data_IF_788616414007
#
_entry.id   IF_788616414007
#
_cell.length_a   1.000
_cell.length_b   1.000
_cell.length_c   1.000
_cell.angle_alpha   90.00
_cell.angle_beta   90.00
_cell.angle_gamma   90.00
#
_symmetry.space_group_name_H-M   'P 1'
#
loop_
_entity.id
_entity.type
_entity.pdbx_description
1 polymer ?
#
# COMPACT_ATOMS: atom_id res chain seq x y z
N UNK A 1 -14.84 -44.37 43.07
CA UNK A 1 -13.65 -44.36 44.43
C UNK A 1 -13.41 -46.12 44.14
N UNK A 2 -12.36 -46.22 43.12
CA UNK A 2 -10.74 -46.19 42.89
C UNK A 2 -9.83 -46.01 41.81
N UNK A 3 -9.16 -45.06 42.35
CA UNK A 3 -7.65 -45.37 41.23
C UNK A 3 -6.62 -46.10 41.72
N UNK A 4 -6.56 -46.58 40.41
CA UNK A 4 -5.07 -47.29 40.13
C UNK A 4 -4.16 -46.24 39.01
N UNK A 5 -3.29 -46.42 39.45
CA UNK A 5 -2.09 -45.39 38.38
C UNK A 5 -0.91 -46.95 38.22
N UNK A 6 -1.15 -46.98 36.66
CA UNK A 6 0.53 -47.60 36.40
C UNK A 6 1.27 -46.73 35.20
N UNK A 7 1.73 -46.07 35.59
CA UNK A 7 3.07 -45.65 34.92
C UNK A 7 3.52 -46.88 33.58
N UNK A 8 3.81 -46.21 32.44
CA UNK A 8 4.52 -46.79 31.48
C UNK A 8 5.00 -45.42 31.04
N UNK A 9 6.58 -45.10 30.97
CA UNK A 9 7.11 -44.23 30.19
C UNK A 9 7.96 -44.72 29.11
N UNK A 10 7.44 -44.31 27.86
CA UNK A 10 7.41 -44.01 26.92
C UNK A 10 8.97 -43.41 26.47
N UNK A 11 9.95 -43.90 26.05
CA UNK A 11 11.53 -43.15 26.30
C UNK A 11 11.37 -42.29 24.71
N UNK A 12 12.12 -40.97 25.44
CA UNK A 12 12.85 -40.14 24.60
C UNK A 12 13.73 -40.99 23.53
N UNK A 13 13.53 -40.43 22.03
CA UNK A 13 14.39 -41.09 21.02
C UNK A 13 14.97 -39.44 20.32
N UNK A 14 15.89 -38.83 20.28
CA UNK A 14 16.54 -37.88 19.85
C UNK A 14 17.54 -38.39 18.38
N UNK A 15 16.50 -38.28 17.49
CA UNK A 15 17.57 -38.50 16.11
C UNK A 15 17.87 -37.23 15.66
N UNK A 16 19.04 -37.16 15.76
CA UNK A 16 20.11 -35.87 14.82
C UNK A 16 20.61 -36.44 13.57
N UNK A 17 19.85 -36.26 12.51
CA UNK A 17 20.24 -36.27 11.40
C UNK A 17 20.31 -35.15 10.92
N UNK A 18 21.89 -35.10 10.58
CA UNK A 18 22.52 -34.23 9.79
C UNK A 18 22.56 -35.03 8.63
N UNK A 19 22.27 -34.31 7.26
CA UNK A 19 22.32 -34.49 5.72
C UNK A 19 22.65 -33.23 5.16
N UNK A 20 24.04 -32.99 4.79
CA UNK A 20 24.41 -32.19 4.04
C UNK A 20 24.63 -32.80 2.54
N UNK A 21 23.88 -32.69 1.59
CA UNK A 21 23.99 -33.27 -0.03
C UNK A 21 23.61 -32.65 -0.98
N UNK A 22 24.44 -31.82 -1.40
CA UNK A 22 24.17 -31.93 -2.97
C UNK A 22 23.17 -31.19 -4.14
N UNK A 23 23.54 -29.70 -4.28
CA UNK A 23 23.41 -29.46 -6.17
C UNK A 23 21.81 -29.62 -6.36
N UNK A 24 21.13 -28.52 -6.91
CA UNK A 24 21.64 -27.66 -8.16
C UNK A 24 20.36 -26.15 -8.13
N UNK A 25 21.20 -25.71 -8.87
CA UNK A 25 20.06 -23.89 -9.55
C UNK A 25 18.82 -23.32 -8.84
N UNK A 26 19.14 -21.72 -8.58
CA UNK A 26 18.74 -20.82 -8.87
C UNK A 26 17.42 -20.37 -8.06
N UNK A 27 16.74 -19.51 -6.86
CA UNK A 27 16.54 -18.63 -6.55
C UNK A 27 16.90 -17.76 -5.79
N UNK A 28 16.23 -16.85 -6.14
CA UNK A 28 16.75 -14.99 -5.82
C UNK A 28 16.88 -15.18 -4.34
N UNK A 29 17.82 -14.33 -3.72
CA UNK A 29 17.78 -13.94 -2.20
C UNK A 29 15.98 -13.93 -2.19
N UNK A 30 15.13 -14.31 -1.23
CA UNK A 30 14.16 -14.03 -0.80
C UNK A 30 14.81 -13.55 0.73
N UNK A 31 14.37 -12.00 1.09
CA UNK A 31 14.48 -11.31 2.16
C UNK A 31 13.83 -12.14 3.08
N UNK A 32 14.86 -13.26 3.95
CA UNK A 32 13.86 -13.60 5.30
C UNK A 32 13.43 -12.41 5.89
N UNK A 33 12.44 -11.51 6.20
CA UNK A 33 12.60 -10.68 7.35
C UNK A 33 11.39 -11.48 8.37
N UNK A 34 11.86 -12.55 8.94
CA UNK A 34 11.53 -12.70 10.35
C UNK A 34 11.87 -12.19 11.82
N UNK A 35 11.01 -11.15 12.02
CA UNK A 35 10.95 -10.59 13.39
C UNK A 35 9.65 -10.12 14.10
N UNK A 36 9.13 -11.62 14.58
CA UNK A 36 8.02 -10.83 15.28
C UNK A 36 8.14 -9.26 16.41
N UNK A 37 7.87 -8.39 16.28
CA UNK A 37 7.40 -7.64 17.21
C UNK A 37 6.81 -6.42 16.70
N UNK A 38 5.45 -6.36 17.37
CA UNK A 38 4.45 -5.55 17.03
C UNK A 38 4.67 -4.42 17.41
N UNK A 39 4.88 -3.15 16.60
CA UNK A 39 5.02 -1.99 16.30
C UNK A 39 4.77 -1.30 15.14
N UNK A 40 3.83 -1.09 14.17
CA UNK A 40 4.05 -0.87 12.73
C UNK A 40 5.43 0.04 12.08
N UNK A 41 6.35 -0.64 11.89
CA UNK A 41 7.76 -0.06 11.20
C UNK A 41 7.07 1.20 10.04
N UNK A 42 7.34 2.28 10.65
CA UNK A 42 7.29 3.30 9.70
C UNK A 42 7.76 3.24 8.62
N UNK A 43 6.80 3.33 7.45
CA UNK A 43 7.63 3.55 6.32
C UNK A 43 8.13 4.66 5.66
N UNK A 44 9.57 4.04 5.22
CA UNK A 44 10.34 5.22 4.53
C UNK A 44 9.50 6.25 3.26
N UNK A 45 9.94 7.02 2.92
CA UNK A 45 9.62 7.78 2.15
C UNK A 45 9.56 7.40 0.60
N UNK A 46 10.53 5.97 0.10
CA UNK A 46 11.08 5.88 -0.80
C UNK A 46 9.52 4.40 -0.89
N UNK A 47 9.62 3.74 0.24
CA UNK A 47 8.73 2.82 0.40
C UNK A 47 7.09 3.89 0.07
N UNK A 48 7.08 5.06 0.91
CA UNK A 48 5.80 4.87 0.32
C UNK A 48 5.47 5.70 -0.82
N UNK A 49 6.52 6.56 -1.91
CA UNK A 49 6.47 6.33 -3.15
C UNK A 49 5.86 5.61 -4.01
N UNK A 50 6.32 3.69 -3.34
CA UNK A 50 6.48 2.77 -4.24
C UNK A 50 4.55 2.74 -3.71
N UNK A 51 4.51 2.50 -3.24
CA UNK A 51 3.17 2.20 -2.63
C UNK A 51 2.27 2.69 -3.20
N UNK A 52 2.06 4.10 -3.34
CA UNK A 52 1.46 5.27 -3.63
C UNK A 52 1.62 4.79 -5.05
N UNK A 53 2.56 4.83 -6.12
CA UNK A 53 2.58 4.31 -7.56
C UNK A 53 1.96 3.00 -7.73
N UNK A 54 1.97 1.55 -6.74
CA UNK A 54 0.63 1.21 -6.94
C UNK A 54 -0.35 1.08 -7.22
N UNK A 55 -0.79 2.15 -5.58
CA UNK A 55 -2.50 2.46 -5.68
C UNK A 55 -2.66 3.41 -6.83
N UNK A 56 -1.66 4.39 -7.21
CA UNK A 56 -2.47 5.06 -8.30
C UNK A 56 -2.59 4.11 -9.64
N UNK A 57 -1.55 3.53 -9.99
CA UNK A 57 -1.58 2.67 -10.88
C UNK A 57 -2.53 1.53 -10.77
N UNK A 58 -3.43 1.15 -10.08
CA UNK A 58 -3.72 -0.27 -9.64
C UNK A 58 -5.01 -0.14 -8.47
N UNK A 59 -4.88 -0.36 -7.35
CA UNK A 59 -6.14 0.31 -6.84
C UNK A 59 -7.44 1.10 -7.08
N UNK A 60 -6.88 2.67 -7.18
CA UNK A 60 -7.28 3.80 -7.86
C UNK A 60 -7.17 3.89 -8.85
N UNK A 61 -6.64 3.34 -9.49
CA UNK A 61 -6.38 3.27 -11.34
C UNK A 61 -6.71 4.64 -11.94
N UNK A 62 -6.15 5.74 -11.00
CA UNK A 62 -5.99 6.93 -11.63
C UNK A 62 -5.31 7.19 -12.87
N UNK A 63 -4.45 6.51 -13.06
CA UNK A 63 -3.50 6.70 -14.43
C UNK A 63 -4.12 6.49 -15.78
N UNK A 64 -5.60 5.62 -15.53
CA UNK A 64 -6.22 5.73 -16.92
C UNK A 64 -6.83 6.91 -17.17
N UNK A 65 -6.89 8.10 -16.13
CA UNK A 65 -7.65 9.36 -16.52
C UNK A 65 -6.59 10.36 -15.74
N UNK A 66 -5.47 10.50 -15.26
CA UNK A 66 -4.90 11.49 -14.98
C UNK A 66 -3.01 11.04 -15.27
N UNK A 67 -3.07 11.53 -16.54
CA UNK A 67 -1.42 11.40 -16.89
C UNK A 67 -0.46 12.47 -15.54
N UNK A 68 0.49 12.14 -15.91
CA UNK A 68 1.84 12.80 -15.58
C UNK A 68 1.34 14.55 -15.77
N UNK A 69 1.92 14.88 -16.77
CA UNK A 69 1.92 16.65 -17.63
C UNK A 69 0.88 16.78 -18.43
N UNK A 70 0.02 15.89 -19.19
CA UNK A 70 -0.97 16.26 -20.04
C UNK A 70 -2.45 15.96 -19.43
N UNK A 71 -3.15 17.11 -19.82
CA UNK A 71 -4.97 16.52 -19.73
C UNK A 71 -5.09 15.48 -20.58
N UNK A 72 -5.52 14.43 -20.38
CA UNK A 72 -6.47 13.64 -21.34
C UNK A 72 -8.14 13.32 -21.27
N UNK A 73 -8.77 12.72 -19.89
CA UNK A 73 -10.05 12.71 -19.50
C UNK A 73 -9.58 13.77 -18.34
N UNK A 74 -9.28 13.03 -17.33
CA UNK A 74 -8.90 13.95 -16.16
C UNK A 74 -7.76 15.27 -16.64
N UNK A 75 -7.68 16.36 -15.40
CA UNK A 75 -6.60 16.97 -15.92
C UNK A 75 -5.03 16.43 -15.22
N UNK A 76 -4.07 16.91 -15.67
CA UNK A 76 -2.79 16.07 -15.52
C UNK A 76 -2.45 16.19 -13.92
N UNK A 77 -1.90 15.68 -12.95
CA UNK A 77 -1.56 15.19 -12.12
C UNK A 77 -0.43 16.44 -12.10
N UNK A 78 0.35 17.27 -12.77
CA UNK A 78 0.89 18.29 -11.98
C UNK A 78 0.22 19.36 -12.40
N UNK A 79 -0.94 19.39 -12.33
CA UNK A 79 -2.31 20.37 -12.76
C UNK A 79 -2.76 20.72 -11.60
N UNK A 80 -3.06 19.45 -10.97
CA UNK A 80 -3.94 19.07 -9.99
C UNK A 80 -3.20 18.73 -8.75
N UNK A 81 -1.83 19.12 -8.83
CA UNK A 81 -0.94 19.55 -7.37
C UNK A 81 -0.64 21.31 -7.36
N UNK A 82 -0.49 21.60 -8.43
CA UNK A 82 -0.32 23.48 -8.78
C UNK A 82 -1.61 24.52 -8.25
N UNK A 83 -2.65 23.82 -8.58
CA UNK A 83 -4.06 24.17 -8.72
C UNK A 83 -3.80 24.52 -6.71
N UNK A 84 -3.93 23.00 -6.30
CA UNK A 84 -4.18 22.73 -4.68
C UNK A 84 -2.88 23.70 -3.97
N UNK A 85 -2.00 23.58 -4.01
CA UNK A 85 -0.76 24.53 -3.50
C UNK A 85 -0.65 25.99 -3.98
N UNK A 86 -1.40 26.55 -4.92
CA UNK A 86 -1.39 27.53 -5.25
C UNK A 86 -2.58 28.26 -4.12
N UNK A 87 -4.13 27.45 -4.33
CA UNK A 87 -4.85 27.78 -2.89
C UNK A 87 -5.12 27.28 -1.78
N UNK A 88 -3.67 26.76 -1.21
CA UNK A 88 -3.26 26.32 -0.02
C UNK A 88 -4.75 25.05 0.31
N UNK A 89 -5.16 24.37 -0.56
CA UNK A 89 -6.35 24.05 -0.52
C UNK A 89 -6.26 22.26 -0.09
N UNK A 90 -6.67 21.74 0.35
CA UNK A 90 -6.69 20.26 1.29
C UNK A 90 -6.78 19.53 -0.11
N UNK A 91 -6.18 18.62 -0.54
CA UNK A 91 -6.21 17.31 -1.79
C UNK A 91 -6.68 16.30 -1.22
N UNK A 92 -6.23 15.92 0.47
CA UNK A 92 -6.62 15.06 1.22
C UNK A 92 -8.09 14.63 1.51
N UNK A 93 -8.57 16.01 1.76
CA UNK A 93 -9.93 16.05 2.04
C UNK A 93 -10.79 16.42 0.82
N UNK A 94 -10.76 16.89 -0.40
CA UNK A 94 -11.00 16.86 -1.53
C UNK A 94 -11.00 15.08 -1.81
N UNK A 95 -10.34 14.47 -1.79
CA UNK A 95 -9.71 12.88 -2.14
C UNK A 95 -10.97 11.87 -0.98
N UNK A 96 -11.03 12.73 -0.15
CA UNK A 96 -12.45 12.25 1.01
C UNK A 96 -13.73 12.51 0.98
N UNK A 97 -13.43 13.20 -0.52
CA UNK A 97 -14.74 13.75 -0.77
C UNK A 97 -15.90 14.47 0.43
N UNK A 98 -14.56 15.38 1.20
CA UNK A 98 -15.27 16.26 2.00
C UNK A 98 -15.12 17.67 1.58
N UNK A 99 -14.19 17.65 0.38
CA UNK A 99 -14.36 19.72 -0.58
C UNK A 99 -15.06 19.43 -1.98
N UNK A 100 -15.50 20.74 -2.46
CA UNK A 100 -15.59 20.60 -3.99
C UNK A 100 -14.19 20.27 -4.83
N UNK A 101 -14.96 19.80 -6.00
CA UNK A 101 -13.30 20.06 -7.11
C UNK A 101 -13.25 21.62 -7.67
N UNK A 102 -12.00 21.66 -7.61
CA UNK A 102 -11.38 23.32 -8.05
C UNK A 102 -10.63 23.05 -8.78
N UNK A 103 -10.25 22.55 -9.52
CA UNK A 103 -9.40 21.94 -10.99
C UNK A 103 -10.85 22.42 -12.35
N UNK A 104 -11.25 20.94 -12.37
CA UNK A 104 -12.29 21.16 -13.16
C UNK A 104 -13.78 21.23 -12.66
N UNK A 105 -14.16 21.80 -12.56
CA UNK A 105 -15.38 22.01 -11.80
C UNK A 105 -16.65 21.27 -12.29
N UNK A 106 -16.18 21.76 -13.68
CA UNK A 106 -17.43 20.82 -15.40
C UNK A 106 -17.30 19.98 -15.29
N UNK A 107 -16.45 19.28 -14.97
CA UNK A 107 -15.95 17.54 -15.46
C UNK A 107 -16.54 17.23 -14.27
N UNK A 108 -16.63 17.89 -13.41
CA UNK A 108 -16.47 16.66 -11.39
C UNK A 108 -17.27 15.46 -11.50
N UNK A 109 -18.13 15.25 -12.16
CA UNK A 109 -19.10 14.39 -12.26
C UNK A 109 -18.31 13.03 -13.14
N UNK A 110 -17.48 13.38 -13.93
CA UNK A 110 -16.94 12.18 -14.13
C UNK A 110 -15.80 11.53 -13.22
N UNK A 111 -15.36 12.26 -11.85
CA UNK A 111 -14.69 11.82 -11.27
C UNK A 111 -15.42 11.02 -9.92
N UNK A 112 -16.52 11.67 -10.12
CA UNK A 112 -17.18 11.41 -8.73
C UNK A 112 -17.42 10.64 -8.02
N UNK A 113 -17.65 9.35 -9.02
CA UNK A 113 -17.62 7.84 -8.89
C UNK A 113 -16.21 7.21 -8.29
N UNK A 114 -15.35 7.84 -8.81
CA UNK A 114 -14.05 7.47 -8.10
C UNK A 114 -13.50 8.03 -6.74
N UNK A 115 -14.48 9.00 -6.30
CA UNK A 115 -14.51 9.25 -4.92
C UNK A 115 -14.73 8.10 -3.86
N UNK A 116 -15.73 7.32 -4.34
CA UNK A 116 -16.20 6.34 -3.53
C UNK A 116 -14.94 4.99 -3.53
N UNK A 117 -13.77 4.83 -4.38
CA UNK A 117 -12.60 4.10 -3.78
C UNK A 117 -12.17 4.96 -2.99
N UNK A 118 -12.16 5.78 -3.32
CA UNK A 118 -10.29 6.67 -2.25
C UNK A 118 -10.94 7.21 -1.10
N UNK A 119 -12.30 7.68 -0.41
CA UNK A 119 -12.86 7.45 0.89
C UNK A 119 -11.99 6.63 1.33
N UNK A 120 -12.54 5.06 0.70
CA UNK A 120 -12.03 3.79 1.83
C UNK A 120 -10.66 3.37 1.98
N UNK A 121 -9.52 4.56 1.65
CA UNK A 121 -8.23 4.27 1.53
C UNK A 121 -7.89 4.16 2.87
N UNK A 122 -6.47 3.85 3.67
CA UNK A 122 -6.75 3.76 4.88
C UNK A 122 -5.14 5.08 5.39
N UNK A 123 -5.08 5.97 6.08
CA UNK A 123 -4.63 6.98 6.20
C UNK A 123 -2.96 6.74 5.58
N UNK A 124 -2.74 5.97 5.54
CA UNK A 124 -1.04 5.16 5.00
C UNK A 124 -1.58 5.22 3.25
N UNK A 125 -2.47 4.75 2.91
CA UNK A 125 -2.87 3.99 1.96
C UNK A 125 -2.60 5.92 0.82
N UNK A 126 -3.21 6.98 1.42
CA UNK A 126 -4.00 8.40 1.03
C UNK A 126 -2.59 8.85 1.19
N UNK A 127 -1.75 8.93 2.07
CA UNK A 127 -0.42 9.36 2.27
C UNK A 127 0.81 9.13 1.09
N UNK A 128 0.97 7.70 0.85
CA UNK A 128 1.39 7.27 0.13
C UNK A 128 0.91 7.91 -1.31
N UNK A 129 -0.27 7.75 -1.64
CA UNK A 129 -0.65 8.04 -2.86
C UNK A 129 -0.17 9.10 -3.05
N UNK A 130 -0.60 10.38 -2.08
CA UNK A 130 0.17 11.96 -2.46
C UNK A 130 1.67 12.17 -2.54
N UNK A 131 2.41 11.37 -1.68
CA UNK A 131 3.57 10.94 -1.86
C UNK A 131 4.54 10.64 -3.28
N UNK A 132 3.21 9.66 -3.71
CA UNK A 132 3.81 9.11 -5.47
C UNK A 132 3.38 11.00 -6.50
N UNK A 133 1.98 11.15 -6.21
CA UNK A 133 1.74 12.10 -6.80
C UNK A 133 2.45 13.56 -7.05
N UNK A 134 3.31 13.93 -5.88
CA UNK A 134 4.17 14.96 -5.63
C UNK A 134 5.94 14.44 -6.18
N UNK A 135 5.97 13.30 -5.74
CA UNK A 135 7.17 12.84 -6.72
C UNK A 135 7.33 12.60 -8.68
N UNK A 136 5.88 13.35 -9.38
CA UNK A 136 5.83 13.06 -10.66
C UNK A 136 6.11 14.58 -11.03
#
# INVERSE_FOLDING_TARGET
MTKIIKTSLLLLATISVVACGGKDEKTQPEAVYESERGEVAEMTMSEKIKLGEDIFKGKGNCASCHQTDKKIIGPSVKEILQVYDKHNADLVSFLRGNEEAIVDPSQFIIMQANLEITKKFSDLEMEALIAYMRSL
#
